data_IF_222261608463
#
_entry.id   IF_222261608463
#
_cell.length_a   1.000
_cell.length_b   1.000
_cell.length_c   1.000
_cell.angle_alpha   90.00
_cell.angle_beta   90.00
_cell.angle_gamma   90.00
#
_symmetry.space_group_name_H-M   'P 1'
#
loop_
_entity.id
_entity.type
_entity.pdbx_description
1 polymer ?
#
# COMPACT_ATOMS: atom_id res chain seq x y z
N UNK A 1 21.82 1.95 33.21
CA UNK A 1 21.20 1.80 31.36
C UNK A 1 20.76 3.12 30.79
N UNK A 2 21.34 2.71 29.60
CA UNK A 2 20.76 4.33 29.02
C UNK A 2 19.37 4.56 28.42
N UNK A 3 19.35 5.73 28.19
CA UNK A 3 18.11 5.69 28.01
C UNK A 3 17.45 5.39 26.39
N UNK A 4 18.03 4.44 26.04
CA UNK A 4 18.25 3.99 24.51
C UNK A 4 18.36 2.71 23.89
N UNK A 5 17.56 1.86 25.01
CA UNK A 5 16.79 0.78 24.94
C UNK A 5 15.65 0.41 24.59
N UNK A 6 14.59 1.79 24.22
CA UNK A 6 13.29 1.44 23.71
C UNK A 6 12.89 0.39 22.26
N UNK A 7 12.62 -0.45 22.21
CA UNK A 7 12.56 -0.76 21.16
C UNK A 7 11.35 0.29 19.99
N UNK A 8 11.52 0.45 18.55
CA UNK A 8 11.14 1.26 18.14
C UNK A 8 10.08 0.98 18.00
N UNK A 9 8.65 1.54 18.22
CA UNK A 9 7.32 1.20 18.60
C UNK A 9 7.15 2.12 17.66
N UNK A 10 6.98 2.62 16.21
CA UNK A 10 5.36 3.29 15.75
C UNK A 10 5.50 2.59 14.24
N UNK A 11 4.74 2.01 14.13
CA UNK A 11 3.72 2.39 12.62
C UNK A 11 3.61 3.88 12.52
N UNK A 12 4.25 4.25 11.35
CA UNK A 12 4.05 5.79 10.96
C UNK A 12 2.59 5.27 10.38
N UNK A 13 2.14 7.04 9.97
CA UNK A 13 0.76 7.09 9.12
C UNK A 13 1.19 7.31 7.60
N UNK A 14 0.72 6.49 6.83
CA UNK A 14 1.00 6.35 5.39
C UNK A 14 0.09 7.47 4.81
N UNK A 15 0.02 9.03 4.50
CA UNK A 15 -0.86 9.25 3.53
C UNK A 15 -0.59 9.53 2.21
N UNK A 16 -1.82 9.11 1.64
CA UNK A 16 -1.79 8.64 -0.50
C UNK A 16 -2.99 9.52 -0.69
N UNK A 17 -2.88 10.13 -1.65
CA UNK A 17 -4.44 10.72 -2.56
C UNK A 17 -4.47 9.72 -3.46
N UNK A 18 -5.65 9.15 -3.38
CA UNK A 18 -6.16 8.47 -4.17
C UNK A 18 -7.46 8.84 -5.16
N UNK A 19 -8.28 8.77 -5.98
CA UNK A 19 -9.39 8.69 -6.79
C UNK A 19 -10.32 8.15 -6.44
N UNK A 20 -11.52 8.38 -6.56
CA UNK A 20 -12.55 7.78 -6.04
C UNK A 20 -12.88 6.19 -6.81
N UNK A 21 -12.31 5.71 -7.91
CA UNK A 21 -12.28 5.04 -8.70
C UNK A 21 -11.02 3.65 -8.22
N UNK A 22 -9.89 4.16 -7.79
CA UNK A 22 -8.88 3.18 -6.97
C UNK A 22 -9.44 3.20 -5.67
N UNK A 23 -10.13 4.15 -4.89
CA UNK A 23 -10.64 3.60 -3.53
C UNK A 23 -11.54 2.25 -3.52
N UNK A 24 -12.31 2.66 -4.39
CA UNK A 24 -13.19 1.54 -5.06
C UNK A 24 -13.05 0.10 -5.21
N UNK A 25 -11.83 0.34 -6.48
CA UNK A 25 -10.93 -0.92 -6.40
C UNK A 25 -10.23 -1.64 -5.38
N UNK A 26 -9.20 -0.51 -4.12
CA UNK A 26 -9.41 -1.75 -2.96
C UNK A 26 -10.29 -2.47 -2.06
N UNK A 27 -11.57 -1.42 -1.83
CA UNK A 27 -12.47 -1.40 -1.02
C UNK A 27 -13.11 -3.11 -2.07
N UNK A 28 -13.26 -3.52 -3.28
CA UNK A 28 -13.93 -4.07 -4.11
C UNK A 28 -13.11 -5.62 -3.39
N UNK A 29 -11.66 -5.32 -3.83
CA UNK A 29 -11.05 -6.34 -3.68
C UNK A 29 -10.74 -6.82 -2.27
N UNK A 30 -11.33 -5.80 -0.97
CA UNK A 30 -11.46 -6.52 0.15
C UNK A 30 -12.36 -6.80 0.70
N UNK A 31 -13.54 -6.97 0.00
CA UNK A 31 -14.72 -7.41 0.05
C UNK A 31 -15.16 -9.12 -0.44
N UNK A 32 -14.01 -9.18 -1.61
CA UNK A 32 -14.28 -10.52 -2.48
C UNK A 32 -13.11 -11.07 -1.44
N UNK A 33 -12.07 -10.85 -1.16
CA UNK A 33 -11.01 -11.64 0.24
C UNK A 33 -11.27 -11.33 1.09
N UNK A 34 -12.63 -10.93 1.63
CA UNK A 34 -13.34 -11.15 3.27
C UNK A 34 -12.18 -10.61 4.39
N UNK A 35 -11.50 -9.36 4.13
CA UNK A 35 -10.55 -8.61 4.51
C UNK A 35 -11.10 -7.61 5.73
N UNK A 36 -10.77 -8.04 6.64
CA UNK A 36 -11.67 -6.81 8.30
C UNK A 36 -11.45 -5.81 7.66
N UNK A 37 -10.15 -5.08 7.55
CA UNK A 37 -10.55 -3.61 7.16
C UNK A 37 -9.61 -2.96 5.60
N UNK A 38 -9.99 -1.73 5.36
CA UNK A 38 -8.88 -1.34 4.25
C UNK A 38 -7.52 -1.23 4.29
N UNK A 39 -7.39 -1.31 5.63
CA UNK A 39 -5.71 -1.19 6.02
C UNK A 39 -5.40 -2.57 5.99
N UNK A 40 -6.27 -3.67 5.98
CA UNK A 40 -5.72 -4.87 6.07
C UNK A 40 -5.20 -5.32 4.54
N UNK A 41 -5.84 -4.75 3.72
CA UNK A 41 -6.37 -4.85 2.50
C UNK A 41 -5.29 -4.34 1.84
N UNK A 42 -4.67 -3.06 2.02
CA UNK A 42 -3.11 -2.51 1.63
C UNK A 42 -2.18 -2.91 1.77
N UNK A 43 -1.94 -3.42 3.37
CA UNK A 43 -0.91 -3.82 3.70
C UNK A 43 -0.63 -5.37 2.52
N UNK A 44 -1.86 -6.26 2.74
CA UNK A 44 -1.74 -7.51 2.18
C UNK A 44 -1.22 -7.08 0.32
N UNK A 45 -1.69 -6.26 -0.81
CA UNK A 45 -1.48 -6.09 -1.31
C UNK A 45 0.11 -5.22 -1.50
N UNK A 46 0.06 -4.63 -1.08
CA UNK A 46 2.01 -4.23 -0.81
C UNK A 46 2.58 -5.56 -0.51
N UNK A 47 2.08 -6.27 -0.01
CA UNK A 47 3.28 -7.63 0.71
C UNK A 47 3.20 -8.31 -0.99
N UNK A 48 2.35 -8.10 -1.43
CA UNK A 48 2.15 -9.42 -2.59
C UNK A 48 2.82 -8.31 -3.71
N UNK A 49 2.89 -6.90 -3.87
CA UNK A 49 3.74 -6.28 -5.00
C UNK A 49 4.99 -6.45 -4.12
N UNK A 50 5.48 -6.59 -3.04
CA UNK A 50 6.53 -6.80 -2.91
C UNK A 50 7.12 -7.96 -2.86
N UNK A 51 6.51 -9.24 -2.67
CA UNK A 51 6.59 -10.26 -3.32
C UNK A 51 6.72 -11.24 -4.57
N UNK A 52 6.31 -10.23 -5.92
CA UNK A 52 6.43 -10.94 -6.94
C UNK A 52 7.70 -10.26 -7.64
N UNK A 53 8.23 -11.38 -8.27
CA UNK A 53 8.56 -11.54 -9.28
C UNK A 53 8.49 -10.88 -10.96
N UNK A 54 7.29 -10.07 -11.12
CA UNK A 54 7.03 -9.85 -11.78
C UNK A 54 7.06 -8.53 -12.08
N UNK A 55 7.54 -7.76 -11.57
CA UNK A 55 7.93 -5.83 -11.31
C UNK A 55 9.07 -5.76 -12.55
N UNK A 56 9.17 -5.23 -13.63
CA UNK A 56 10.44 -4.04 -14.13
C UNK A 56 10.77 -2.99 -13.79
N UNK A 57 12.14 -2.77 -13.67
CA UNK A 57 12.29 -1.22 -13.19
C UNK A 57 11.19 -0.56 -13.28
N UNK A 58 10.83 0.64 -12.58
CA UNK A 58 9.61 1.49 -13.01
C UNK A 58 10.30 2.55 -13.77
N UNK A 59 9.59 2.86 -14.77
CA UNK A 59 9.84 3.88 -15.52
C UNK A 59 10.35 5.34 -14.32
N UNK A 60 11.28 5.89 -14.76
CA UNK A 60 12.23 7.04 -14.09
C UNK A 60 11.91 8.41 -13.79
N UNK A 61 10.88 8.83 -15.09
CA UNK A 61 10.33 9.86 -15.84
C UNK A 61 8.68 10.34 -15.87
N UNK A 62 7.83 9.22 -14.73
CA UNK A 62 6.81 9.36 -14.68
C UNK A 62 5.87 10.29 -13.63
N UNK A 63 4.95 11.06 -13.60
CA UNK A 63 4.37 12.19 -12.94
C UNK A 63 3.79 10.92 -11.54
N UNK A 64 3.68 11.45 -10.28
CA UNK A 64 3.31 10.76 -9.18
C UNK A 64 1.88 10.05 -9.49
N UNK A 65 0.96 10.57 -10.69
CA UNK A 65 -0.09 10.89 -11.02
C UNK A 65 -0.80 9.44 -11.83
N UNK A 66 0.69 9.02 -12.71
CA UNK A 66 0.85 8.21 -13.32
C UNK A 66 0.52 6.47 -12.43
N UNK A 67 1.11 6.49 -11.63
CA UNK A 67 1.28 5.55 -10.92
C UNK A 67 -0.01 5.27 -10.27
N UNK A 68 -1.44 4.73 -10.94
CA UNK A 68 -2.75 4.70 -10.46
C UNK A 68 -2.82 3.03 -10.28
N UNK A 69 -3.77 2.84 -9.54
CA UNK A 69 -4.52 1.69 -9.40
C UNK A 69 -4.97 0.73 -10.00
N UNK A 70 -5.88 1.94 -10.79
CA UNK A 70 -7.10 1.48 -12.26
C UNK A 70 -6.76 2.27 -13.81
N UNK A 71 -6.55 1.80 -14.48
CA UNK A 71 -6.33 2.80 -15.53
C UNK A 71 -7.22 3.80 -15.79
#
# INVERSE_FOLDING_TARGET
MTENDRPPKRTEKLQLMLGPDELQAIDDWRFENRLPSRAAAIRELIRRGLSSDEFSNPPDDVASGDFRIVE
#
